data_IF_060493339730
#
_entry.id   IF_060493339730
#
_cell.length_a   1.000
_cell.length_b   1.000
_cell.length_c   1.000
_cell.angle_alpha   90.00
_cell.angle_beta   90.00
_cell.angle_gamma   90.00
#
_symmetry.space_group_name_H-M   'P 1'
#
loop_
_entity.id
_entity.type
_entity.pdbx_description
1 polymer ?
#
# COMPACT_ATOMS: atom_id res chain seq x y z
N UNK A 1 7.42 4.40 19.97
CA UNK A 1 6.94 5.06 20.33
C UNK A 1 5.49 5.26 19.25
N UNK A 2 4.55 4.49 19.11
CA UNK A 2 3.64 3.53 17.97
C UNK A 2 2.50 4.71 17.69
N UNK A 3 2.41 5.83 18.61
CA UNK A 3 0.93 6.34 18.35
C UNK A 3 0.92 7.70 17.34
N UNK A 4 2.26 8.17 17.10
CA UNK A 4 2.38 8.93 16.15
C UNK A 4 2.27 8.67 14.39
N UNK A 5 2.94 7.34 14.44
CA UNK A 5 2.35 6.81 13.07
C UNK A 5 1.21 6.61 13.24
N UNK A 6 0.66 5.51 13.58
CA UNK A 6 -0.42 4.94 13.52
C UNK A 6 -1.54 6.47 13.29
N UNK A 7 -1.69 7.57 14.11
CA UNK A 7 -2.49 8.96 13.78
C UNK A 7 -2.36 8.65 12.18
N UNK A 8 -1.15 9.16 11.55
CA UNK A 8 -0.60 9.74 10.60
C UNK A 8 -1.28 8.59 9.35
N UNK A 9 -0.70 7.39 9.25
CA UNK A 9 -1.96 6.58 8.56
C UNK A 9 -3.27 6.51 8.84
N UNK A 10 -3.78 6.60 9.71
CA UNK A 10 -5.43 6.89 9.90
C UNK A 10 -5.77 8.52 9.12
N UNK A 11 -5.03 9.39 9.39
CA UNK A 11 -5.07 10.64 8.73
C UNK A 11 -4.90 10.52 7.04
N UNK A 12 -4.33 9.50 7.08
CA UNK A 12 -4.04 9.35 5.28
C UNK A 12 -5.26 8.51 4.85
N UNK A 13 -5.56 7.71 5.71
CA UNK A 13 -6.83 7.21 4.95
C UNK A 13 -7.78 7.43 4.45
N UNK A 14 -8.12 8.33 6.24
CA UNK A 14 -9.29 8.85 6.08
C UNK A 14 -9.08 10.72 5.11
N UNK A 15 -8.48 10.79 4.29
CA UNK A 15 -8.00 12.24 3.11
C UNK A 15 -7.27 11.59 1.70
N UNK A 16 -7.55 10.29 1.67
CA UNK A 16 -6.97 9.46 0.21
C UNK A 16 -8.01 9.83 -0.83
N UNK A 17 -9.40 10.34 -0.16
CA UNK A 17 -10.08 10.14 -1.33
C UNK A 17 -11.05 9.32 -1.66
N UNK A 18 -11.14 9.01 -3.03
CA UNK A 18 -12.03 8.59 -3.55
C UNK A 18 -11.58 7.49 -5.11
N UNK A 19 -12.24 6.94 -5.52
CA UNK A 19 -11.63 6.23 -7.01
C UNK A 19 -10.19 5.81 -7.09
N UNK A 20 -9.67 6.75 -8.35
CA UNK A 20 -8.43 6.14 -8.54
C UNK A 20 -7.65 6.67 -8.16
N UNK A 21 -7.71 8.02 -7.13
CA UNK A 21 -6.67 8.85 -6.72
C UNK A 21 -6.52 7.76 -5.32
N UNK A 22 -7.76 7.56 -4.56
CA UNK A 22 -7.45 7.12 -3.73
C UNK A 22 -6.92 5.46 -3.51
N UNK A 23 -6.97 4.86 -4.65
CA UNK A 23 -6.58 3.66 -5.00
C UNK A 23 -4.94 3.75 -5.11
N UNK A 24 -4.68 4.77 -6.02
CA UNK A 24 -3.09 4.93 -6.06
C UNK A 24 -2.82 5.57 -4.28
N UNK A 25 -2.96 6.43 -4.19
CA UNK A 25 -2.32 7.02 -3.10
C UNK A 25 -2.48 6.16 -1.82
N UNK A 26 -3.77 4.97 -1.62
CA UNK A 26 -3.21 4.06 -0.39
C UNK A 26 -2.06 3.10 -0.72
N UNK A 27 -1.93 2.44 -2.00
CA UNK A 27 -1.48 2.12 -2.66
C UNK A 27 0.34 2.25 -2.44
N UNK A 28 0.38 3.09 -3.27
CA UNK A 28 1.73 4.03 -2.70
C UNK A 28 2.40 4.15 -1.42
N UNK A 29 1.29 4.88 -0.56
CA UNK A 29 1.44 4.79 0.73
C UNK A 29 1.89 3.40 1.48
N UNK A 30 1.23 2.53 1.29
CA UNK A 30 1.82 1.20 2.01
C UNK A 30 2.84 0.50 1.38
N UNK A 31 2.98 0.81 -0.14
CA UNK A 31 4.61 0.20 -0.89
C UNK A 31 5.89 0.97 0.11
N UNK A 32 5.57 2.20 -0.13
CA UNK A 32 6.15 3.21 0.81
C UNK A 32 6.75 3.09 2.10
N UNK A 33 5.50 3.03 3.23
CA UNK A 33 5.85 2.42 4.33
C UNK A 33 6.04 1.23 4.13
N UNK A 34 5.58 -0.02 3.43
CA UNK A 34 6.76 -1.21 3.43
C UNK A 34 8.25 -1.36 3.55
N UNK A 35 8.58 -0.55 2.72
CA UNK A 35 9.85 0.08 2.25
C UNK A 35 11.05 0.54 3.65
N UNK A 36 9.76 1.63 4.79
CA UNK A 36 10.65 2.29 5.17
C UNK A 36 10.66 1.73 6.31
N UNK A 37 9.86 0.64 6.49
CA UNK A 37 10.10 -0.30 7.66
C UNK A 37 11.11 -1.17 7.54
N UNK A 38 11.44 -1.97 6.45
CA UNK A 38 12.14 -2.72 5.86
C UNK A 38 13.30 -2.24 6.50
N UNK A 39 13.83 -0.88 5.81
CA UNK A 39 15.14 -0.17 6.42
C UNK A 39 15.34 -0.34 7.44
N UNK A 40 14.75 -0.13 8.80
CA UNK A 40 14.71 -0.50 9.71
C UNK A 40 15.31 -1.41 10.63
N UNK A 41 15.07 -2.64 9.78
CA UNK A 41 15.22 -4.21 10.46
C UNK A 41 16.37 -4.64 9.77
N UNK A 42 16.58 -6.02 10.82
CA UNK A 42 17.46 -6.69 10.91
C UNK A 42 16.93 -7.25 9.12
N UNK A 43 18.07 -7.65 8.34
CA UNK A 43 18.07 -8.38 7.12
C UNK A 43 16.51 -9.36 6.65
N UNK A 44 17.02 -10.26 8.00
CA UNK A 44 15.68 -11.53 7.19
C UNK A 44 14.30 -11.31 8.32
N UNK A 45 14.31 -10.07 9.01
CA UNK A 45 13.02 -9.75 9.28
C UNK A 45 12.70 -8.95 8.39
N UNK A 46 13.08 -7.50 7.62
CA UNK A 46 12.78 -7.07 6.27
C UNK A 46 12.55 -7.83 5.54
N UNK A 47 12.85 -9.07 4.81
CA UNK A 47 12.73 -9.81 3.52
C UNK A 47 10.83 -9.96 3.30
N UNK A 48 10.35 -9.90 4.82
CA UNK A 48 8.93 -9.91 3.76
C UNK A 48 8.44 -8.74 3.46
N UNK A 49 8.65 -7.68 4.36
CA UNK A 49 8.27 -6.42 3.87
C UNK A 49 9.01 -5.57 2.73
N UNK A 50 9.71 -6.22 2.34
CA UNK A 50 10.54 -6.09 1.03
C UNK A 50 9.78 -6.49 -0.25
N UNK A 51 9.13 -8.11 0.10
CA UNK A 51 8.41 -8.43 -0.96
C UNK A 51 7.29 -7.95 -0.91
N UNK A 52 6.10 -7.43 0.43
CA UNK A 52 5.07 -6.73 0.31
C UNK A 52 5.15 -5.46 -0.52
N UNK A 53 6.49 -4.73 -0.57
CA UNK A 53 6.88 -3.37 -0.94
C UNK A 53 6.33 -3.57 -2.66
N UNK A 54 7.39 -4.40 -2.75
CA UNK A 54 7.66 -4.98 -4.68
C UNK A 54 6.06 -5.69 -4.79
N UNK A 55 4.90 -5.99 -4.45
CA UNK A 55 4.18 -6.36 -4.81
C UNK A 55 3.27 -4.93 -4.98
N UNK A 56 3.04 -4.47 -3.71
CA UNK A 56 2.65 -3.29 -4.03
C UNK A 56 2.98 -2.28 -4.96
N UNK A 57 3.99 -1.93 -5.18
CA UNK A 57 5.10 -0.99 -6.06
C UNK A 57 5.02 -1.40 -8.10
N UNK A 58 4.57 -3.04 -8.18
CA UNK A 58 4.03 -3.35 -9.24
C UNK A 58 2.73 -2.97 -8.96
N UNK A 59 1.54 -2.62 -7.91
CA UNK A 59 0.36 -2.80 -8.49
C UNK A 59 0.17 -1.62 -8.59
N UNK A 60 0.73 -0.21 -7.93
CA UNK A 60 0.56 1.15 -8.53
C UNK A 60 1.31 1.34 -10.02
N UNK A 61 1.97 0.85 -10.33
CA UNK A 61 2.30 0.37 -12.41
C UNK A 61 1.48 0.17 -12.95
N UNK A 62 0.43 -0.79 -12.89
CA UNK A 62 -0.68 -1.49 -13.02
C UNK A 62 -1.62 0.19 -12.53
N UNK A 63 -2.54 0.48 -11.92
CA UNK A 63 -2.88 1.14 -11.64
C UNK A 63 -2.73 2.81 -12.38
N UNK A 64 -1.45 3.31 -12.78
CA UNK A 64 -0.77 4.12 -13.23
C UNK A 64 -0.90 3.88 -15.27
N UNK A 65 -1.13 2.07 -15.68
CA UNK A 65 -0.89 1.94 -16.57
C UNK A 65 -2.58 2.23 -17.31
N UNK A 66 -3.68 1.45 -16.06
CA UNK A 66 -5.11 1.97 -16.28
C UNK A 66 -5.23 3.36 -16.44
N UNK A 67 -4.63 3.95 -15.96
CA UNK A 67 -5.20 5.94 -15.50
C UNK A 67 -4.05 6.40 -15.49
N UNK A 68 -3.45 6.99 -16.77
CA UNK A 68 -1.75 7.64 -16.68
C UNK A 68 -2.03 8.86 -16.03
N UNK A 69 -2.78 9.68 -15.84
CA UNK A 69 -3.02 10.92 -15.25
C UNK A 69 -2.60 11.21 -13.36
N UNK A 70 -2.77 9.69 -12.79
CA UNK A 70 -2.19 9.44 -11.54
C UNK A 70 -0.62 10.16 -10.80
N UNK A 71 0.22 9.35 -11.52
CA UNK A 71 1.61 10.35 -10.21
C UNK A 71 1.91 11.63 -10.76
N UNK A 72 1.01 12.31 -11.89
CA UNK A 72 0.92 13.80 -11.88
C UNK A 72 0.27 14.48 -10.58
N UNK A 73 -0.89 13.58 -10.25
CA UNK A 73 -1.50 14.46 -9.14
C UNK A 73 -0.67 14.68 -7.49
N UNK A 74 -0.29 15.92 -6.62
CA UNK A 74 0.16 15.78 -5.76
C UNK A 74 -0.66 15.26 -4.40
N UNK A 75 -0.29 13.62 -4.14
CA UNK A 75 -0.32 12.99 -3.25
C UNK A 75 0.39 13.21 -1.98
N UNK A 76 -0.31 13.92 -0.59
CA UNK A 76 0.50 13.71 0.50
C UNK A 76 0.22 12.20 0.83
N UNK A 77 1.33 11.57 0.88
CA UNK A 77 1.82 10.52 0.98
C UNK A 77 2.55 10.19 2.36
N UNK A 78 2.65 11.10 3.04
CA UNK A 78 3.71 11.54 3.86
C UNK A 78 2.92 11.32 5.27
N UNK A 79 4.23 9.59 5.57
CA UNK A 79 3.33 8.81 7.12
C UNK A 79 4.61 9.52 8.18
N UNK A 80 5.40 10.16 7.89
CA UNK A 80 6.30 10.89 8.23
C UNK A 80 7.40 9.29 8.77
N UNK A 81 9.04 9.77 9.45
CA UNK A 81 9.84 8.66 9.51
C UNK A 81 9.53 7.77 10.38
N UNK A 82 10.12 6.46 9.93
CA UNK A 82 9.42 5.30 11.06
C UNK A 82 10.87 5.69 11.80
N UNK A 83 10.13 5.05 12.98
CA UNK A 83 11.12 4.94 14.33
C UNK A 83 11.69 3.10 14.09
N UNK A 84 13.24 3.19 14.37
CA UNK A 84 13.95 2.15 14.17
C UNK A 84 13.41 1.35 14.78
N UNK A 85 13.21 0.35 14.24
CA UNK A 85 12.48 -1.27 14.76
C UNK A 85 13.60 -2.02 14.67
N UNK A 86 13.36 -2.99 16.40
CA UNK A 86 13.89 -3.88 16.39
C UNK A 86 13.70 -5.39 15.92
N UNK A 87 12.22 -5.03 15.81
CA UNK A 87 11.32 -6.22 15.42
C UNK A 87 9.96 -5.77 14.72
N UNK A 88 10.15 -6.85 13.60
CA UNK A 88 9.08 -6.69 12.51
C UNK A 88 7.75 -6.51 13.01
N UNK A 89 7.60 -6.94 14.46
CA UNK A 89 5.87 -6.71 14.75
C UNK A 89 5.17 -5.29 14.93
N UNK A 90 5.52 -4.54 15.21
CA UNK A 90 5.40 -3.26 15.43
C UNK A 90 4.82 -2.14 13.89
N UNK A 91 5.48 -3.05 12.75
CA UNK A 91 5.47 -2.34 11.46
C UNK A 91 4.45 -3.07 10.97
N UNK A 92 4.52 -4.52 11.35
CA UNK A 92 3.05 -5.00 10.35
C UNK A 92 1.39 -4.36 10.21
N UNK A 93 0.77 -3.72 11.52
CA UNK A 93 -0.62 -3.36 11.56
C UNK A 93 -0.40 -2.10 10.70
N UNK A 94 0.51 -1.23 10.80
CA UNK A 94 0.59 0.02 9.95
C UNK A 94 0.59 -0.37 8.86
N UNK A 95 1.43 -1.25 8.08
CA UNK A 95 1.19 -1.65 6.61
C UNK A 95 -0.17 -2.19 6.17
N UNK A 96 -0.78 -3.44 7.13
CA UNK A 96 -1.78 -3.98 6.56
C UNK A 96 -2.95 -3.17 6.80
N UNK A 97 -3.34 -1.94 7.42
CA UNK A 97 -4.23 -0.85 7.45
C UNK A 97 -3.98 -0.13 6.39
N UNK A 98 -2.87 0.00 5.75
CA UNK A 98 -3.05 0.63 4.52
C UNK A 98 -3.45 -0.21 2.86
N UNK A 99 -2.92 -1.77 3.20
CA UNK A 99 -2.91 -2.28 2.42
C UNK A 99 -4.46 -2.78 2.49
N UNK A 100 -5.11 -3.33 3.42
CA UNK A 100 -6.86 -3.16 3.73
C UNK A 100 -7.69 -1.85 2.97
N UNK A 101 -7.21 -0.49 2.89
CA UNK A 101 -7.78 0.63 2.77
C UNK A 101 -7.32 0.74 1.53
N UNK A 102 -6.45 0.28 0.55
CA UNK A 102 -6.29 -0.04 -0.85
C UNK A 102 -7.18 -0.71 -1.84
N UNK A 103 -7.23 -2.04 -1.09
CA UNK A 103 -8.18 -2.70 -1.62
C UNK A 103 -9.98 -2.55 -1.94
N UNK A 104 -10.29 -1.67 -1.09
CA UNK A 104 -11.70 -1.06 -0.99
C UNK A 104 -11.93 0.22 -2.34
N UNK A 105 -10.52 1.22 -3.01
CA UNK A 105 -11.15 1.80 -3.99
C UNK A 105 -11.24 0.74 -5.25
N UNK A 106 -9.51 0.03 -4.73
CA UNK A 106 -9.54 -0.96 -6.60
C UNK A 106 -10.67 -1.44 -7.03
N UNK A 107 -11.03 -2.50 -5.44
CA UNK A 107 -12.26 -3.15 -5.83
C UNK A 107 -13.73 -2.31 -6.35
N UNK A 108 -14.17 -1.25 -5.70
CA UNK A 108 -15.08 -0.41 -5.95
C UNK A 108 -14.74 -0.40 -7.86
N UNK A 109 -13.68 0.29 -8.20
CA UNK A 109 -13.25 0.95 -9.77
C UNK A 109 -13.39 -0.25 -10.21
N UNK A 110 -13.23 -1.97 -10.06
CA UNK A 110 -13.30 -2.80 -10.85
C UNK A 110 -14.68 -3.37 -10.79
N UNK A 111 -15.91 -2.95 -10.04
CA UNK A 111 -17.25 -2.88 -9.98
C UNK A 111 -18.08 -1.91 -10.64
N UNK A 112 -17.23 -1.07 -11.15
CA UNK A 112 -17.82 -0.05 -12.08
C UNK A 112 -17.78 -0.53 -13.21
N UNK A 113 -17.47 -2.07 -13.53
CA UNK A 113 -17.43 -2.50 -14.76
C UNK A 113 -16.39 -2.03 -16.15
N UNK A 114 -15.02 -1.55 -15.36
CA UNK A 114 -14.04 -0.81 -16.51
C UNK A 114 -13.84 -1.81 -17.55
N UNK A 115 -13.41 -1.63 -18.80
CA UNK A 115 -13.05 -2.15 -19.68
C UNK A 115 -11.76 -1.51 -20.49
N UNK A 116 -11.37 -3.24 -21.37
CA UNK A 116 -9.96 -3.07 -22.29
C UNK A 116 -9.03 -2.84 -21.25
N UNK A 117 -7.95 -2.04 -21.26
CA UNK A 117 -6.95 -1.69 -20.99
C UNK A 117 -6.80 -1.72 -19.18
N UNK A 118 -8.18 -0.95 -18.80
CA UNK A 118 -8.03 -0.45 -17.24
C UNK A 118 -8.76 -1.86 -16.65
N UNK A 119 -9.38 -2.66 -16.81
CA UNK A 119 -9.90 -3.83 -16.73
C UNK A 119 -8.77 -4.99 -16.24
N UNK A 120 -8.01 -5.00 -17.22
CA UNK A 120 -6.60 -6.03 -17.23
C UNK A 120 -6.35 -5.33 -16.05
N UNK A 121 -5.62 -4.07 -16.00
CA UNK A 121 -4.61 -3.66 -15.15
C UNK A 121 -5.47 -3.65 -13.79
N UNK A 122 -6.73 -3.15 -13.32
CA UNK A 122 -7.26 -3.13 -12.23
C UNK A 122 -7.17 -4.72 -11.66
N UNK A 123 -7.38 -5.90 -12.43
CA UNK A 123 -7.36 -7.26 -12.04
C UNK A 123 -6.22 -6.94 -11.56
N UNK A 124 -4.81 -7.01 -12.22
CA UNK A 124 -3.65 -7.56 -11.93
C UNK A 124 -3.29 -6.59 -10.32
N UNK A 125 -3.56 -5.13 -10.62
CA UNK A 125 -3.39 -4.41 -9.64
C UNK A 125 -4.35 -4.88 -7.70
N UNK A 126 -5.44 -5.21 -8.08
CA UNK A 126 -6.15 -6.10 -7.18
C UNK A 126 -5.64 -7.66 -6.43
N UNK A 127 -4.60 -8.47 -7.74
CA UNK A 127 -4.49 -9.28 -7.23
C UNK A 127 -2.76 -9.37 -6.77
N UNK A 128 -2.08 -8.13 -6.94
CA UNK A 128 -0.96 -8.14 -6.10
C UNK A 128 -1.30 -7.39 -4.94
N UNK A 129 -2.06 -6.83 -4.85
CA UNK A 129 -2.60 -6.14 -3.17
C UNK A 129 -2.99 -7.26 -2.40
N UNK A 130 -3.97 -7.98 -3.15
CA UNK A 130 -4.03 -9.21 -2.27
C UNK A 130 -2.93 -10.72 -1.72
N UNK A 131 -2.57 -10.27 -2.97
CA UNK A 131 -0.67 -11.13 -2.71
C UNK A 131 -0.01 -10.40 -1.52
N UNK A 132 0.18 -9.41 -1.95
CA UNK A 132 1.08 -8.53 -0.06
C UNK A 132 -0.04 -8.39 1.14
N UNK A 133 -1.14 -8.71 1.29
CA UNK A 133 -2.05 -9.09 2.20
C UNK A 133 -1.69 -10.01 2.60
N UNK A 134 -1.99 -11.50 1.76
CA UNK A 134 -1.37 -12.72 2.20
C UNK A 134 0.13 -13.24 2.77
N UNK A 135 0.93 -12.13 2.45
CA UNK A 135 1.92 -12.15 2.84
C UNK A 135 2.36 -11.87 4.42
N UNK A 136 1.80 -10.19 4.27
CA UNK A 136 1.39 -9.70 5.91
C UNK A 136 0.74 -10.63 6.47
N UNK A 137 0.05 -11.28 6.16
CA UNK A 137 -0.73 -11.98 7.22
C UNK A 137 0.29 -13.46 7.62
N UNK A 138 0.79 -14.10 6.69
CA UNK A 138 1.62 -14.87 6.99
C UNK A 138 3.16 -14.91 7.82
N UNK A 139 3.40 -13.65 7.67
CA UNK A 139 4.70 -13.19 8.39
C UNK A 139 4.40 -12.44 9.87
N UNK A 140 3.06 -13.01 10.44
CA UNK A 140 2.59 -12.36 11.81
C UNK A 140 3.44 -13.53 12.94
N UNK A 141 3.83 -13.12 13.82
CA UNK A 141 4.73 -14.02 14.70
C UNK A 141 3.60 -14.85 15.77
#
# INVERSE_FOLDING_TARGET
>A
MTTTQTSAVHALIDNAGTGWDAAWTLTHAASHVAAMFAETLPFIDAIPLLLVSADLRAAEEHLEQAHRDLPLRPTTADVGPADVCRDAAPAHPAVQQLVRAALEPVRHLRSSDPTGVAAVNLARADALICSARRQLLASQP
#
